data_IF_479532617550
#
_entry.id   IF_479532617550
#
_cell.length_a   1.000
_cell.length_b   1.000
_cell.length_c   1.000
_cell.angle_alpha   90.00
_cell.angle_beta   90.00
_cell.angle_gamma   90.00
#
_symmetry.space_group_name_H-M   'P 1'
#
loop_
_entity.id
_entity.type
_entity.pdbx_description
1 polymer ?
#
# COMPACT_ATOMS: atom_id res chain seq x y z
N UNK A 1 -18.30 -3.98 20.50
CA UNK A 1 -18.03 -2.80 19.28
C UNK A 1 -17.09 -3.22 18.65
N UNK A 2 -15.43 -3.18 18.56
CA UNK A 2 -14.67 -4.02 18.07
C UNK A 2 -15.21 -4.57 16.63
N UNK A 3 -15.65 -5.73 17.11
CA UNK A 3 -16.12 -6.45 16.18
C UNK A 3 -17.50 -6.34 15.28
N UNK A 4 -18.04 -5.33 15.80
CA UNK A 4 -18.88 -4.68 14.50
C UNK A 4 -18.12 -3.78 13.66
N UNK A 5 -16.85 -3.10 14.16
CA UNK A 5 -16.04 -2.24 12.82
C UNK A 5 -15.64 -3.25 11.95
N UNK A 6 -14.45 -3.97 12.35
CA UNK A 6 -14.31 -5.03 11.92
C UNK A 6 -14.68 -6.05 10.66
N UNK A 7 -15.83 -6.71 10.97
CA UNK A 7 -17.04 -6.98 10.00
C UNK A 7 -17.47 -5.87 8.96
N UNK A 8 -18.12 -4.81 9.49
CA UNK A 8 -17.94 -3.85 8.37
C UNK A 8 -17.01 -3.20 7.71
N UNK A 9 -15.89 -3.11 7.66
CA UNK A 9 -14.49 -3.00 7.63
C UNK A 9 -14.15 -4.02 6.39
N UNK A 10 -14.39 -5.14 6.79
CA UNK A 10 -14.10 -6.34 6.05
C UNK A 10 -15.26 -6.59 4.84
N UNK A 11 -16.76 -6.50 5.10
CA UNK A 11 -17.42 -6.71 4.12
C UNK A 11 -18.24 -5.15 2.79
N UNK A 12 -18.03 -3.66 4.05
CA UNK A 12 -18.43 -2.76 3.51
C UNK A 12 -17.90 -1.78 2.87
N UNK A 13 -16.57 -2.08 3.58
CA UNK A 13 -15.55 -1.07 3.41
C UNK A 13 -15.36 -0.34 1.54
N UNK A 14 -14.68 -1.58 0.58
CA UNK A 14 -14.79 -1.60 -0.78
C UNK A 14 -15.66 -1.14 -1.33
N UNK A 15 -17.04 -1.85 -0.66
CA UNK A 15 -18.35 -1.07 -1.17
C UNK A 15 -18.17 0.13 -1.48
N UNK A 16 -18.31 0.84 0.28
CA UNK A 16 -18.44 2.23 -0.13
C UNK A 16 -16.77 3.36 -0.77
N UNK A 17 -15.90 2.83 -0.84
CA UNK A 17 -14.68 3.26 -1.30
C UNK A 17 -15.49 2.90 -3.13
N UNK A 18 -15.64 2.13 -3.45
CA UNK A 18 -15.94 1.98 -4.98
C UNK A 18 -17.48 2.58 -5.54
N UNK A 19 -17.99 3.05 -4.60
CA UNK A 19 -19.04 3.99 -4.98
C UNK A 19 -19.19 5.07 -4.72
N UNK A 20 -17.83 5.83 -4.15
CA UNK A 20 -18.01 7.00 -4.27
C UNK A 20 -16.71 7.48 -5.60
N UNK A 21 -15.66 6.08 -5.82
CA UNK A 21 -14.76 6.58 -7.29
C UNK A 21 -15.78 6.40 -8.50
N UNK A 22 -15.11 7.37 -9.39
CA UNK A 22 -15.47 7.15 -10.41
C UNK A 22 -14.79 6.23 -11.57
N UNK A 23 -14.97 5.90 -12.47
CA UNK A 23 -14.46 5.14 -13.82
C UNK A 23 -13.78 5.93 -14.07
N UNK A 24 -11.95 5.81 -14.65
CA UNK A 24 -11.33 7.53 -14.91
C UNK A 24 -10.79 8.36 -14.20
N UNK A 25 -11.19 8.15 -13.07
CA UNK A 25 -10.78 8.96 -12.01
C UNK A 25 -8.83 8.90 -11.46
N UNK A 26 -8.46 7.64 -11.98
CA UNK A 26 -6.86 7.74 -11.60
C UNK A 26 -6.77 6.44 -10.76
N UNK A 27 -5.71 5.85 -10.62
CA UNK A 27 -5.06 4.76 -9.40
C UNK A 27 -6.62 4.53 -8.71
N UNK A 28 -6.88 3.48 -8.36
CA UNK A 28 -8.08 2.69 -7.35
C UNK A 28 -7.88 3.19 -6.13
N UNK A 29 -8.95 3.62 -5.51
CA UNK A 29 -8.70 4.38 -4.03
C UNK A 29 -8.58 2.24 -3.12
N UNK A 30 -8.13 2.52 -1.75
CA UNK A 30 -8.21 1.58 -1.42
C UNK A 30 -8.42 1.53 0.48
N UNK A 31 -8.29 0.72 1.36
CA UNK A 31 -8.50 0.96 2.70
C UNK A 31 -6.82 2.14 3.12
N UNK A 32 -7.11 2.37 4.27
CA UNK A 32 -6.01 2.54 5.13
C UNK A 32 -5.75 2.05 5.78
N UNK A 33 -7.10 1.20 6.45
CA UNK A 33 -5.92 -0.16 7.39
C UNK A 33 -5.73 0.62 8.89
N UNK A 34 -5.71 -0.13 9.99
CA UNK A 34 -5.26 0.04 11.11
C UNK A 34 -4.10 1.13 11.93
N UNK A 35 -2.59 0.35 10.75
CA UNK A 35 -1.49 0.88 10.63
C UNK A 35 -1.07 1.98 10.45
N UNK A 36 -2.08 2.74 9.89
CA UNK A 36 -1.32 3.94 9.51
C UNK A 36 -0.72 5.07 10.80
N UNK A 37 0.36 5.85 10.45
CA UNK A 37 1.28 6.57 11.47
C UNK A 37 1.51 7.83 11.20
N UNK A 38 1.53 8.88 11.67
CA UNK A 38 2.69 10.11 11.05
C UNK A 38 4.06 9.34 10.99
N UNK A 39 4.60 9.63 9.06
CA UNK A 39 5.65 9.24 8.77
C UNK A 39 6.71 10.03 8.64
N UNK A 40 7.96 9.79 8.78
CA UNK A 40 9.11 10.36 8.40
C UNK A 40 9.20 11.01 6.83
N UNK A 41 10.02 12.01 6.65
CA UNK A 41 10.39 11.85 5.09
C UNK A 41 11.83 11.28 5.05
N UNK A 42 11.88 10.17 3.89
CA UNK A 42 12.83 9.67 3.74
C UNK A 42 13.50 9.90 2.34
N UNK A 43 14.68 11.09 2.37
CA UNK A 43 15.43 11.50 0.91
C UNK A 43 15.57 10.62 0.17
N UNK A 44 16.15 9.21 0.44
CA UNK A 44 16.84 8.33 -0.37
C UNK A 44 15.69 7.57 -0.66
N UNK A 45 14.71 7.39 0.10
CA UNK A 45 13.74 6.44 -0.36
C UNK A 45 14.19 5.61 0.25
N UNK A 46 14.68 5.29 1.21
CA UNK A 46 15.20 3.91 2.07
C UNK A 46 13.76 3.80 3.40
N UNK A 47 13.17 2.66 2.87
CA UNK A 47 11.80 2.49 4.19
C UNK A 47 12.19 1.36 5.46
N UNK A 48 13.84 0.84 5.44
CA UNK A 48 14.18 0.10 6.86
C UNK A 48 15.10 1.32 7.65
N UNK A 49 14.94 0.85 8.91
CA UNK A 49 15.28 1.30 9.65
C UNK A 49 16.51 0.89 10.33
N UNK A 50 16.12 -0.81 10.30
CA UNK A 50 17.44 -1.56 11.21
C UNK A 50 18.30 -2.47 9.93
N UNK A 51 19.20 -2.43 10.30
CA UNK A 51 20.24 -3.03 9.53
C UNK A 51 19.97 -4.73 9.73
N UNK A 52 19.59 -4.95 10.70
CA UNK A 52 19.17 -6.56 10.54
C UNK A 52 18.04 -7.50 10.23
N UNK A 53 17.34 -7.17 9.10
CA UNK A 53 17.38 -8.09 8.14
C UNK A 53 17.73 -8.60 6.79
N UNK A 54 19.17 -9.15 7.36
CA UNK A 54 19.90 -9.87 6.65
C UNK A 54 20.08 -9.94 5.17
N UNK A 55 19.51 -11.62 5.47
CA UNK A 55 18.61 -12.12 4.11
C UNK A 55 17.86 -11.93 3.92
N UNK A 56 16.84 -11.01 4.84
CA UNK A 56 15.53 -11.02 4.02
C UNK A 56 15.10 -10.41 2.42
N UNK A 57 14.02 -11.26 1.46
CA UNK A 57 13.96 -10.68 0.73
C UNK A 57 13.58 -8.75 0.39
N UNK A 58 14.20 -8.76 -0.55
CA UNK A 58 14.38 -6.75 -0.73
C UNK A 58 13.24 -6.59 -2.10
N UNK A 59 12.47 -5.19 -1.78
CA UNK A 59 11.57 -4.89 -2.63
C UNK A 59 12.21 -3.74 -3.23
N UNK A 60 12.13 -3.36 -4.24
CA UNK A 60 11.90 -2.35 -4.85
C UNK A 60 10.54 -1.68 -6.17
N UNK A 61 10.15 -0.71 -5.67
CA UNK A 61 9.55 -0.15 -6.22
C UNK A 61 9.86 1.45 -7.08
N UNK A 62 9.31 1.46 -8.07
CA UNK A 62 9.33 2.51 -8.75
C UNK A 62 8.17 2.76 -10.00
N UNK A 63 8.10 4.27 -9.77
CA UNK A 63 7.23 3.97 -11.09
C UNK A 63 7.05 5.94 -11.43
N UNK A 64 6.01 6.51 -11.84
CA UNK A 64 5.87 8.01 -11.81
C UNK A 64 4.44 8.65 -11.30
N UNK A 65 4.09 9.72 -10.72
CA UNK A 65 2.49 9.90 -10.26
C UNK A 65 1.92 11.01 -11.55
N UNK A 66 1.24 11.11 -12.60
CA UNK A 66 0.45 11.77 -13.21
C UNK A 66 -1.04 12.39 -12.80
N UNK A 67 -1.13 13.25 -13.26
CA UNK A 67 -2.16 14.19 -13.59
C UNK A 67 -3.38 13.30 -14.56
N UNK A 68 -3.97 12.25 -13.80
CA UNK A 68 -5.21 11.91 -14.75
C UNK A 68 -6.14 12.57 -16.11
N UNK A 69 -6.54 13.86 -15.55
CA UNK A 69 -7.03 14.97 -16.68
C UNK A 69 -5.90 15.73 -17.59
N UNK A 70 -4.70 15.52 -17.56
CA UNK A 70 -3.41 16.31 -18.43
C UNK A 70 -2.11 15.52 -18.73
N UNK A 71 -2.31 14.22 -18.28
CA UNK A 71 -1.22 12.85 -18.38
C UNK A 71 0.21 13.94 -18.35
N UNK A 72 -0.17 15.06 -17.31
CA UNK A 72 1.59 15.29 -17.20
C UNK A 72 1.78 14.78 -15.84
N UNK A 73 2.92 14.62 -15.71
CA UNK A 73 4.14 14.30 -14.23
C UNK A 73 3.84 15.10 -12.96
N UNK A 74 3.06 14.64 -11.92
CA UNK A 74 3.06 16.30 -11.25
C UNK A 74 4.65 15.84 -9.72
N UNK A 75 5.01 16.90 -9.31
CA UNK A 75 6.26 16.72 -8.74
C UNK A 75 5.89 17.02 -7.60
N UNK A 76 7.27 16.94 -6.40
CA UNK A 76 6.86 17.45 -5.43
C UNK A 76 6.00 16.98 -4.51
N UNK A 77 5.62 16.20 -4.84
CA UNK A 77 4.28 15.28 -4.63
C UNK A 77 4.81 14.20 -3.22
N UNK A 78 3.97 14.24 -2.10
CA UNK A 78 4.06 13.93 -1.24
C UNK A 78 3.46 12.09 -1.02
N UNK A 79 4.17 10.98 -1.42
CA UNK A 79 4.20 9.64 -1.47
C UNK A 79 4.65 8.95 0.13
N UNK A 80 3.38 8.90 0.61
CA UNK A 80 3.46 7.92 1.96
C UNK A 80 2.89 6.45 2.15
N UNK A 81 4.34 5.93 2.33
CA UNK A 81 4.08 4.11 2.51
C UNK A 81 4.37 3.66 3.89
N UNK A 82 3.92 2.79 3.81
CA UNK A 82 3.69 1.41 5.10
C UNK A 82 3.15 0.40 4.74
N UNK A 83 3.85 -0.59 5.15
CA UNK A 83 3.35 -2.17 4.94
C UNK A 83 4.05 -2.99 6.55
N UNK A 84 3.45 -3.89 6.24
CA UNK A 84 4.08 -5.54 6.92
C UNK A 84 5.47 -5.43 6.62
N UNK A 85 6.55 -6.40 7.51
CA UNK A 85 7.83 -6.99 6.86
C UNK A 85 7.40 -8.05 6.34
N UNK A 86 8.25 -9.12 6.29
CA UNK A 86 8.82 -10.41 5.48
C UNK A 86 7.98 -11.46 5.96
N UNK A 87 7.82 -11.13 7.29
CA UNK A 87 7.10 -11.73 8.22
C UNK A 87 5.65 -11.82 8.85
N UNK A 88 4.93 -10.69 7.89
CA UNK A 88 3.73 -9.91 7.92
C UNK A 88 3.32 -9.55 9.52
N UNK A 89 4.21 -8.98 9.87
CA UNK A 89 4.28 -7.86 11.31
C UNK A 89 4.50 -6.50 10.97
N UNK A 90 3.91 -5.38 11.51
CA UNK A 90 3.79 -4.20 11.07
C UNK A 90 4.59 -3.60 12.53
N UNK A 91 5.42 -2.70 11.79
CA UNK A 91 6.42 -1.87 13.31
C UNK A 91 4.85 -1.05 13.83
N UNK A 92 4.79 -1.40 14.88
CA UNK A 92 3.81 -0.38 15.36
C UNK A 92 4.54 0.51 16.82
N UNK A 93 5.92 0.79 17.19
CA UNK A 93 6.34 1.88 17.50
C UNK A 93 6.95 2.66 17.14
N UNK A 94 8.01 2.15 15.75
CA UNK A 94 8.77 3.04 14.89
C UNK A 94 8.62 3.14 13.94
N UNK A 95 9.06 3.58 13.13
CA UNK A 95 9.05 4.31 11.39
C UNK A 95 9.94 3.33 10.38
N UNK A 96 10.23 1.48 11.00
CA UNK A 96 10.76 0.85 10.27
C UNK A 96 9.70 0.30 9.07
N UNK A 97 9.92 0.73 8.10
CA UNK A 97 8.74 -0.19 6.58
C UNK A 97 7.88 0.72 6.53
N UNK A 98 8.26 2.61 7.02
CA UNK A 98 7.47 3.85 6.59
C UNK A 98 8.02 4.75 6.65
N UNK A 99 7.68 5.35 5.52
CA UNK A 99 8.25 6.52 5.45
C UNK A 99 7.57 7.85 4.27
N UNK A 100 7.68 8.94 4.20
CA UNK A 100 7.33 9.64 3.11
C UNK A 100 8.27 9.92 2.12
N UNK A 101 8.26 9.74 0.93
CA UNK A 101 9.37 10.08 -0.42
C UNK A 101 8.61 11.20 -1.47
N UNK A 102 9.06 11.91 -1.35
CA UNK A 102 8.91 12.88 -2.80
C UNK A 102 9.21 12.24 -4.20
N UNK A 103 8.25 12.74 -4.78
CA UNK A 103 8.20 12.76 -6.30
C UNK A 103 9.10 13.83 -7.26
N UNK A 104 10.06 13.23 -7.72
CA UNK A 104 11.07 14.36 -8.53
C UNK A 104 10.06 15.35 -9.98
N UNK A 105 11.36 16.17 -10.02
CA UNK A 105 10.61 17.48 -11.67
C UNK A 105 9.95 16.87 -12.55
N UNK A 106 10.14 14.91 -12.88
CA UNK A 106 9.18 14.44 -13.71
C UNK A 106 7.97 13.89 -13.37
N UNK A 107 8.26 13.65 -11.94
CA UNK A 107 6.82 12.91 -10.89
C UNK A 107 7.29 11.17 -10.83
N UNK A 108 8.35 11.59 -10.71
CA UNK A 108 9.37 9.89 -11.02
C UNK A 108 9.24 9.43 -9.22
N UNK A 109 8.90 8.66 -8.61
CA UNK A 109 9.51 7.74 -7.48
C UNK A 109 10.31 6.53 -7.21
N UNK A 110 10.92 6.40 -6.36
CA UNK A 110 11.64 5.02 -6.45
C UNK A 110 11.76 4.93 -4.63
N UNK A 111 11.01 3.95 -4.12
CA UNK A 111 10.77 2.92 -2.78
C UNK A 111 11.98 1.69 -3.15
N UNK A 112 12.73 2.02 -1.75
CA UNK A 112 13.57 0.48 -1.09
C UNK A 112 13.12 0.31 0.10
N UNK A 113 12.75 -1.37 0.57
CA UNK A 113 11.98 -1.57 1.17
C UNK A 113 12.23 -2.90 1.71
N UNK A 114 11.80 -3.90 2.56
CA UNK A 114 11.48 -5.46 2.24
C UNK A 114 10.58 -5.73 1.40
N UNK A 115 10.39 -6.84 0.81
CA UNK A 115 9.01 -7.79 0.19
C UNK A 115 8.57 -8.16 1.76
N UNK A 116 7.10 -7.75 1.82
CA UNK A 116 6.21 -7.70 2.49
C UNK A 116 5.34 -9.34 2.42
N UNK A 117 4.63 -9.91 3.17
CA UNK A 117 4.58 -11.16 2.81
C UNK A 117 2.85 -11.53 3.62
N UNK A 118 2.47 -12.35 2.93
CA UNK A 118 0.65 -12.22 3.22
C UNK A 118 0.63 -12.75 5.11
N UNK A 119 -0.55 -11.96 5.29
CA UNK A 119 0.07 -11.97 7.01
C UNK A 119 -1.87 -12.45 7.47
N UNK A 120 -1.85 -13.01 8.48
CA UNK A 120 -3.28 -13.01 9.06
C UNK A 120 -3.74 -12.53 10.30
N UNK A 121 -5.19 -11.80 10.43
CA UNK A 121 -5.07 -10.99 11.30
C UNK A 121 -6.59 -11.53 12.01
N UNK A 122 -7.13 -11.56 13.32
CA UNK A 122 -7.68 -11.55 13.86
C UNK A 122 -7.87 -13.37 14.38
N UNK A 123 -6.26 -13.82 14.25
CA UNK A 123 -6.07 -15.45 14.69
C UNK A 123 -6.99 -15.71 16.00
N UNK A 124 -6.38 -14.58 17.31
CA UNK A 124 -6.61 -15.02 18.58
C UNK A 124 -8.31 -14.23 18.94
N UNK A 125 -8.96 -13.73 18.29
CA UNK A 125 -9.88 -12.56 18.79
C UNK A 125 -11.36 -13.59 18.39
N UNK A 126 -12.40 -13.68 18.20
CA UNK A 126 -13.99 -13.90 18.15
C UNK A 126 -14.46 -13.29 16.75
N UNK A 127 -13.65 -12.74 15.74
CA UNK A 127 -13.81 -12.52 14.59
C UNK A 127 -12.78 -13.59 13.63
N UNK A 128 -11.95 -14.01 14.01
CA UNK A 128 -11.33 -15.40 13.46
C UNK A 128 -11.79 -16.42 13.65
N UNK A 129 -12.47 -16.45 15.12
CA UNK A 129 -13.23 -17.67 15.22
C UNK A 129 -14.40 -17.81 14.20
N UNK A 130 -14.99 -16.64 14.21
CA UNK A 130 -16.38 -16.68 13.36
C UNK A 130 -15.93 -17.03 11.80
N UNK A 131 -14.81 -16.67 11.41
CA UNK A 131 -14.03 -16.77 9.66
C UNK A 131 -13.95 -18.17 9.57
N UNK A 132 -13.28 -18.64 10.47
CA UNK A 132 -12.80 -20.19 10.71
C UNK A 132 -14.11 -21.41 10.56
N UNK A 133 -15.16 -20.99 11.65
CA UNK A 133 -16.44 -21.54 11.28
C UNK A 133 -17.32 -21.36 10.03
N UNK A 134 -17.27 -20.25 9.27
CA UNK A 134 -17.35 -19.69 8.09
C UNK A 134 -16.79 -20.50 7.05
N UNK A 135 -15.55 -21.48 7.08
CA UNK A 135 -14.61 -21.66 6.36
C UNK A 135 -13.79 -20.73 5.27
N UNK A 136 -13.74 -19.60 6.10
CA UNK A 136 -13.17 -18.28 5.02
C UNK A 136 -11.97 -17.90 5.57
N UNK A 137 -10.86 -17.57 5.08
CA UNK A 137 -9.87 -17.21 5.11
C UNK A 137 -10.02 -15.74 6.57
N UNK A 138 -8.52 -15.27 7.30
CA UNK A 138 -8.15 -14.31 7.56
C UNK A 138 -6.83 -13.44 7.45
N UNK A 139 -6.25 -14.05 6.42
CA UNK A 139 -5.39 -13.87 6.09
C UNK A 139 -5.53 -12.49 4.45
N UNK A 140 -4.54 -11.49 4.86
CA UNK A 140 -4.24 -10.59 3.72
C UNK A 140 -3.39 -11.04 2.49
N UNK A 141 -3.31 -10.42 1.59
CA UNK A 141 -2.76 -10.57 0.48
C UNK A 141 -1.42 -9.81 1.17
N UNK A 142 -0.19 -10.04 0.92
CA UNK A 142 0.83 -9.07 0.86
C UNK A 142 0.85 -7.68 -0.36
N UNK A 143 0.65 -6.58 0.92
CA UNK A 143 0.40 -5.61 0.00
C UNK A 143 1.24 -4.34 1.00
N UNK A 144 1.81 -2.85 0.08
CA UNK A 144 2.43 -2.07 0.62
C UNK A 144 1.31 -0.86 0.72
N UNK A 145 0.96 0.18 1.52
CA UNK A 145 -0.19 0.91 1.73
C UNK A 145 0.55 2.56 1.39
N UNK A 146 -0.38 2.70 0.52
CA UNK A 146 -0.06 3.90 -0.12
C UNK A 146 -0.92 5.29 -0.18
N UNK A 147 -0.39 6.46 0.63
CA UNK A 147 -0.52 7.78 0.37
C UNK A 147 -0.95 9.01 -0.28
N UNK A 148 -1.34 9.64 -1.11
CA UNK A 148 -0.60 10.70 -2.10
C UNK A 148 -1.36 11.99 -1.89
N UNK A 149 -0.27 12.62 -1.54
CA UNK A 149 -0.43 14.26 -1.15
C UNK A 149 0.21 15.45 -2.35
N UNK A 150 -0.76 16.04 -2.92
CA UNK A 150 -0.21 16.88 -3.58
C UNK A 150 -0.66 18.36 -3.09
N UNK A 151 -0.01 19.35 -3.35
CA UNK A 151 -0.15 20.59 -2.66
C UNK A 151 -0.81 20.80 -1.08
N UNK A 152 -0.61 19.64 -0.65
CA UNK A 152 -0.80 19.57 0.77
C UNK A 152 -2.21 18.51 1.31
N UNK A 153 -3.13 18.50 -0.29
CA UNK A 153 -3.94 17.64 -0.42
C UNK A 153 -4.19 16.56 -0.27
N UNK A 154 -4.77 15.88 0.42
CA UNK A 154 -4.64 14.19 0.60
C UNK A 154 -5.76 13.63 -0.78
N UNK A 155 -5.03 13.05 -2.04
CA UNK A 155 -5.65 13.13 -3.34
C UNK A 155 -6.09 11.55 -3.64
N UNK A 156 -5.19 10.63 -3.06
CA UNK A 156 -5.59 9.01 -2.83
C UNK A 156 -5.14 8.58 -1.47
N UNK A 157 -5.52 7.37 -0.58
CA UNK A 157 -5.40 6.20 -0.50
C UNK A 157 -5.70 5.29 -1.11
N UNK A 158 -4.67 4.18 -1.18
CA UNK A 158 -4.61 2.79 -1.90
C UNK A 158 -3.33 1.91 -1.19
N UNK A 159 -3.62 0.61 -1.91
CA UNK A 159 -2.67 -0.71 -2.24
C UNK A 159 -2.30 -1.02 -2.68
N UNK A 160 -0.98 -1.39 -2.72
CA UNK A 160 -0.34 -1.82 -3.86
C UNK A 160 -0.24 -3.60 -3.85
N UNK A 161 -0.50 -4.27 -4.41
CA UNK A 161 -0.39 -6.18 -4.22
C UNK A 161 0.68 -6.61 -4.85
N UNK A 162 1.54 -7.07 -4.18
CA UNK A 162 2.34 -7.82 -4.51
C UNK A 162 2.12 -9.08 -5.88
N UNK A 163 2.64 -9.45 -6.89
CA UNK A 163 2.19 -10.61 -7.51
C UNK A 163 2.45 -11.83 -6.81
N UNK A 164 3.67 -11.73 -5.79
CA UNK A 164 4.18 -13.23 -5.53
C UNK A 164 3.15 -13.24 -4.13
N UNK A 165 2.01 -12.76 -3.94
CA UNK A 165 1.14 -13.14 -2.95
C UNK A 165 0.69 -14.11 -3.45
N UNK A 166 -0.01 -15.20 -2.14
CA UNK A 166 -0.50 -16.62 -2.86
C UNK A 166 -2.12 -16.02 -2.04
N UNK A 167 -2.28 -15.11 -1.53
CA UNK A 167 -3.91 -14.61 -1.17
C UNK A 167 -4.33 -13.80 -2.31
N UNK A 168 -3.95 -13.60 -3.44
CA UNK A 168 -4.15 -12.78 -4.06
C UNK A 168 -6.21 -12.49 -4.92
N UNK A 169 -6.51 -14.24 -4.84
CA UNK A 169 -7.93 -14.55 -4.95
C UNK A 169 -8.83 -14.70 -3.84
N UNK A 170 -8.14 -14.97 -2.60
CA UNK A 170 -8.71 -14.87 -1.49
C UNK A 170 -8.45 -14.17 -0.39
N UNK A 171 -8.14 -12.98 -0.19
CA UNK A 171 -7.88 -11.25 0.70
C UNK A 171 -9.17 -11.66 1.32
N UNK A 172 -8.86 -11.84 2.54
CA UNK A 172 -10.48 -11.27 3.23
C UNK A 172 -11.56 -10.87 3.18
N UNK A 173 -10.65 -9.33 3.24
CA UNK A 173 -11.39 -8.14 2.68
C UNK A 173 -11.66 -8.14 1.14
N UNK A 174 -12.85 -8.49 1.49
CA UNK A 174 -14.09 -8.50 0.43
C UNK A 174 -13.71 -7.10 -0.57
N UNK A 175 -13.41 -7.26 -2.10
CA UNK A 175 -12.68 -6.43 -3.21
C UNK A 175 -11.88 -5.38 -3.05
N UNK A 176 -10.91 -5.81 -2.17
CA UNK A 176 -9.49 -5.06 -1.58
C UNK A 176 -8.57 -5.26 -2.95
N UNK A 177 -8.46 -6.62 -3.42
CA UNK A 177 -7.66 -7.07 -4.46
C UNK A 177 -8.18 -6.61 -5.69
N UNK A 178 -7.22 -6.10 -6.54
CA UNK A 178 -8.10 -5.47 -8.01
C UNK A 178 -6.59 -5.65 -9.05
N UNK A 179 -7.16 -6.28 -10.12
CA UNK A 179 -5.88 -6.02 -11.40
C UNK A 179 -4.68 -5.07 -11.47
N UNK A 180 -5.45 -3.80 -11.29
CA UNK A 180 -4.89 -2.56 -11.46
C UNK A 180 -4.10 -1.83 -10.48
N UNK A 181 -4.37 -2.59 -9.34
CA UNK A 181 -3.29 -2.36 -8.07
C UNK A 181 -2.26 -3.44 -8.20
N UNK A 182 -2.20 -4.69 -8.62
CA UNK A 182 -1.27 -6.06 -8.32
C UNK A 182 0.12 -5.43 -9.27
N UNK A 183 0.85 -5.16 -8.39
CA UNK A 183 2.50 -4.95 -8.91
C UNK A 183 2.93 -6.81 -9.54
N UNK A 184 3.42 -6.19 -10.79
CA UNK A 184 4.36 -7.88 -11.33
C UNK A 184 5.65 -7.75 -10.91
N UNK A 185 5.92 -7.94 -10.00
CA UNK A 185 7.61 -8.22 -9.86
C UNK A 185 8.46 -9.17 -10.55
N UNK A 186 9.50 -8.60 -10.85
CA UNK A 186 10.58 -9.08 -11.47
C UNK A 186 11.96 -9.56 -10.14
N UNK A 187 12.17 -11.17 -10.30
CA UNK A 187 13.02 -11.36 -9.19
C UNK A 187 14.27 -11.41 -9.44
N UNK A 188 15.35 -10.88 -8.55
CA UNK A 188 16.68 -10.99 -8.76
C UNK A 188 17.75 -11.15 -7.62
N UNK A 189 18.80 -10.90 -7.80
CA UNK A 189 19.56 -10.56 -6.57
C UNK A 189 20.50 -9.49 -6.30
N UNK A 190 20.45 -9.15 -5.31
CA UNK A 190 21.65 -7.79 -5.12
C UNK A 190 22.34 -8.03 -4.11
N UNK A 191 23.96 -8.14 -4.22
CA UNK A 191 24.88 -8.63 -3.35
C UNK A 191 24.60 -10.08 -2.58
N UNK A 192 24.00 -10.89 -3.33
CA UNK A 192 23.53 -12.07 -2.91
C UNK A 192 22.07 -12.01 -2.28
N UNK A 193 21.61 -10.99 -1.61
CA UNK A 193 19.92 -10.93 -1.49
C UNK A 193 19.01 -10.94 -2.21
N UNK A 194 18.06 -11.72 -2.23
CA UNK A 194 17.21 -12.08 -3.13
C UNK A 194 16.20 -10.73 -3.16
N UNK A 195 15.96 -9.94 -4.45
CA UNK A 195 15.76 -8.73 -4.48
C UNK A 195 14.29 -8.81 -5.46
N UNK A 196 13.27 -8.39 -5.39
CA UNK A 196 12.45 -8.26 -6.37
C UNK A 196 12.03 -6.63 -6.77
N UNK A 197 11.57 -6.82 -7.98
CA UNK A 197 11.67 -5.36 -8.55
C UNK A 197 9.91 -4.69 -9.10
N UNK A 198 9.40 -3.93 -9.17
CA UNK A 198 8.15 -3.88 -9.80
C UNK A 198 7.97 -2.22 -10.13
N UNK A 199 7.02 -2.09 -10.95
CA UNK A 199 7.31 -0.63 -11.65
C UNK A 199 5.38 -0.08 -10.73
N UNK A 200 5.08 0.43 -10.35
CA UNK A 200 3.47 0.87 -10.65
C UNK A 200 3.62 2.42 -10.57
N UNK A 201 2.67 2.85 -11.93
CA UNK A 201 2.06 4.06 -12.17
C UNK A 201 1.50 4.62 -11.30
N UNK A 202 1.49 6.21 -10.86
CA UNK A 202 -0.05 6.37 -10.29
C UNK A 202 -0.65 7.66 -11.44
N UNK A 203 -1.94 7.63 -10.93
CA UNK A 203 -2.26 8.50 -11.52
C UNK A 203 -3.89 8.97 -10.77
N UNK A 204 -3.36 10.49 -10.77
CA UNK A 204 -4.66 11.27 -9.73
C UNK A 204 -4.86 12.05 -10.53
N UNK A 205 -6.21 12.98 -9.48
CA UNK A 205 -7.34 13.97 -10.03
C UNK A 205 -6.61 15.36 -8.75
N UNK A 206 -5.80 15.45 -8.83
CA UNK A 206 -5.32 17.06 -7.80
C UNK A 206 -6.00 18.25 -7.99
N UNK A 207 -6.81 18.49 -6.84
CA UNK A 207 -6.96 19.98 -6.65
C UNK A 207 -6.27 20.85 -7.38
N UNK A 208 -7.10 21.99 -8.22
CA UNK A 208 -6.33 23.17 -8.96
C UNK A 208 -5.30 23.78 -7.84
N UNK A 209 -4.23 23.70 -7.87
CA UNK A 209 -3.26 24.81 -7.44
C UNK A 209 -4.21 25.68 -6.94
N UNK A 210 -3.74 26.30 -5.86
CA UNK A 210 -4.57 27.80 -5.25
C UNK A 210 -6.08 27.53 -4.66
N UNK A 211 -6.56 26.07 -4.80
CA UNK A 211 -7.81 26.20 -4.47
C UNK A 211 -7.66 25.84 -2.83
N UNK A 212 -7.81 26.41 -1.71
CA UNK A 212 -8.00 26.52 -0.42
C UNK A 212 -9.43 25.79 -0.38
N UNK A 213 -9.67 24.54 0.36
CA UNK A 213 -10.85 24.26 0.55
C UNK A 213 -11.32 25.28 2.00
#
# INVERSE_FOLDING_TARGET
SGMCRSLIDVALAMTSIDATQRPGEGTRQNLTGPYHAVHQLRPDGNLCDVETDGDAPRLVLSGVLTDVRTGKPIPDAELDFWQADHHGLYDRRGNHLRGIVMTDAQGRYLVSSLLPNDYSEHDSDPLGELFRAMGRTNTRAAHVHLKVRVYGSEVLTTQIFMSTSRMLEHDYVEGAVSDDLIVSLQSGSAQGVPTFTGRFDIAVAPAREGATA
#
